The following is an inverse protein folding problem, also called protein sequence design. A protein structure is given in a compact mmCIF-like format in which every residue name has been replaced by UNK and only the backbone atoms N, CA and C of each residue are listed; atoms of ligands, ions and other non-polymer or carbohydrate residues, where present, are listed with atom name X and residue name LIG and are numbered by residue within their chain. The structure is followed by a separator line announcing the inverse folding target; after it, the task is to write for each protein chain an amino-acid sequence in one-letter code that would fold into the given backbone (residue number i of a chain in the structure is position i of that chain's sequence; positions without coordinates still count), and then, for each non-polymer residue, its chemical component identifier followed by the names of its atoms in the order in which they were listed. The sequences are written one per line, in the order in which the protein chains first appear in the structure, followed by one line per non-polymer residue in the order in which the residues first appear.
data_IF_964054638079
#
_entry.id   IF_964054638079
#
_cell.length_a   1.000
_cell.length_b   1.000
_cell.length_c   1.000
_cell.angle_alpha   90.00
_cell.angle_beta   90.00
_cell.angle_gamma   90.00
#
_symmetry.space_group_name_H-M   'P 1'
#
loop_
_entity.id
_entity.type
_entity.pdbx_description
1 polymer ?
#
# COMPACT_ATOMS: atom_id res chain seq x y z
N UNK A 1 33.50 -21.93 2.11
CA UNK A 1 33.48 -20.33 2.40
C UNK A 1 32.32 -19.54 2.59
N UNK A 2 32.23 -19.32 3.87
CA UNK A 2 30.85 -18.23 4.44
C UNK A 2 30.64 -16.95 3.58
N UNK A 3 29.62 -17.18 3.31
CA UNK A 3 29.28 -16.05 2.36
C UNK A 3 29.15 -14.76 3.70
N UNK A 4 30.18 -13.76 3.12
CA UNK A 4 29.92 -12.84 4.34
C UNK A 4 28.31 -11.92 4.02
N UNK A 5 27.67 -12.14 5.26
CA UNK A 5 26.33 -11.08 5.63
C UNK A 5 26.98 -9.97 5.44
N UNK A 6 26.73 -9.23 4.20
CA UNK A 6 26.70 -8.24 3.53
C UNK A 6 25.55 -7.89 4.31
N UNK A 7 25.41 -6.53 5.51
CA UNK A 7 24.01 -6.65 6.59
C UNK A 7 23.40 -5.77 5.13
N UNK A 8 21.99 -6.40 4.46
CA UNK A 8 21.36 -4.98 3.81
C UNK A 8 20.62 -4.55 4.81
N UNK A 9 20.94 -3.02 4.32
CA UNK A 9 20.03 -1.95 4.91
C UNK A 9 18.90 -1.89 4.11
N UNK A 10 17.85 -1.33 5.25
CA UNK A 10 16.20 -1.04 4.91
C UNK A 10 16.35 0.07 5.33
N UNK A 11 15.87 1.34 4.51
CA UNK A 11 15.35 2.63 4.90
C UNK A 11 14.43 3.03 5.19
N UNK A 12 14.35 3.51 6.33
CA UNK A 12 12.75 3.70 7.29
C UNK A 12 12.65 5.49 7.44
N UNK A 13 11.91 6.16 7.79
CA UNK A 13 11.40 7.23 7.87
C UNK A 13 12.04 8.02 9.13
N UNK A 14 12.84 6.68 9.71
CA UNK A 14 13.93 7.04 10.81
C UNK A 14 15.26 7.06 10.37
N UNK A 15 15.55 6.81 8.90
CA UNK A 15 17.36 6.06 8.62
C UNK A 15 17.35 4.78 8.73
N UNK A 16 18.27 4.31 8.46
CA UNK A 16 18.81 3.16 7.98
C UNK A 16 18.08 2.27 9.36
N UNK A 17 18.14 0.87 9.15
CA UNK A 17 17.56 -0.26 10.03
C UNK A 17 18.37 -1.19 9.12
N UNK A 18 19.36 -2.80 10.06
CA UNK A 18 19.52 -3.55 9.48
C UNK A 18 18.43 -4.23 8.96
N UNK A 19 18.47 -5.28 7.76
CA UNK A 19 17.15 -6.36 7.43
C UNK A 19 16.83 -7.34 8.82
N UNK A 20 17.97 -7.74 9.25
CA UNK A 20 17.34 -8.29 10.88
C UNK A 20 16.85 -7.60 11.88
N UNK A 21 16.74 -6.45 11.74
CA UNK A 21 16.03 -5.57 13.12
C UNK A 21 14.61 -5.58 12.42
N UNK A 22 14.41 -5.94 11.51
CA UNK A 22 12.94 -5.80 10.81
C UNK A 22 12.00 -6.23 11.34
N UNK A 23 12.02 -7.09 12.05
CA UNK A 23 11.11 -7.85 13.22
C UNK A 23 9.69 -8.96 12.48
N UNK A 24 8.55 -8.65 12.69
CA UNK A 24 7.70 -9.15 11.96
C UNK A 24 7.33 -7.54 11.10
N UNK A 25 7.22 -7.99 10.01
CA UNK A 25 6.46 -6.99 8.92
C UNK A 25 5.24 -7.23 8.20
N UNK A 26 4.68 -5.93 8.25
CA UNK A 26 3.63 -5.86 7.31
C UNK A 26 4.09 -5.58 6.36
N UNK A 27 4.16 -5.72 4.71
CA UNK A 27 4.95 -5.16 3.41
C UNK A 27 3.84 -4.24 2.84
N UNK A 28 2.69 -4.22 2.96
CA UNK A 28 1.67 -2.80 2.14
C UNK A 28 0.69 -2.56 3.12
N UNK A 29 0.68 -1.34 3.30
CA UNK A 29 -0.54 -0.75 4.77
C UNK A 29 -0.43 0.96 3.71
N UNK A 30 -1.20 1.31 4.96
CA UNK A 30 -1.25 2.88 4.70
C UNK A 30 -2.15 3.33 6.11
N UNK A 31 -0.89 4.06 6.55
CA UNK A 31 -0.78 4.48 7.98
C UNK A 31 -1.28 5.59 7.85
N UNK A 32 -1.75 7.00 7.17
CA UNK A 32 -1.89 7.92 6.50
C UNK A 32 -2.13 8.12 5.21
N UNK A 33 -3.05 8.02 5.08
CA UNK A 33 -4.06 8.07 3.34
C UNK A 33 -4.67 8.93 3.11
N UNK A 34 -5.05 9.86 1.78
CA UNK A 34 -6.14 10.41 1.45
C UNK A 34 -6.63 9.60 0.00
N UNK A 35 -7.57 8.99 -0.23
CA UNK A 35 -8.19 8.15 -1.24
C UNK A 35 -9.44 8.95 -2.00
N UNK A 36 -9.76 10.20 -1.34
CA UNK A 36 -10.66 10.91 -1.88
C UNK A 36 -10.80 10.56 -3.36
N UNK A 37 -10.29 10.94 -4.45
CA UNK A 37 -10.21 10.75 -5.58
C UNK A 37 -10.95 9.32 -6.30
N UNK A 38 -11.40 8.28 -5.18
CA UNK A 38 -11.81 7.71 -5.66
C UNK A 38 -13.44 7.57 -5.06
N UNK A 39 -13.67 8.68 -4.88
CA UNK A 39 -14.86 8.89 -4.28
C UNK A 39 -16.16 8.78 -5.47
N UNK A 40 -17.20 8.30 -5.09
CA UNK A 40 -18.48 8.58 -6.07
C UNK A 40 -19.54 8.40 -5.42
N UNK A 41 -20.44 9.81 -5.68
CA UNK A 41 -21.44 9.88 -4.90
C UNK A 41 -22.70 9.15 -5.10
N UNK A 42 -23.44 8.88 -4.42
CA UNK A 42 -24.73 8.22 -4.67
C UNK A 42 -25.79 8.85 -5.34
N UNK A 43 -26.25 8.24 -6.28
CA UNK A 43 -27.31 8.79 -7.28
C UNK A 43 -28.53 9.56 -6.57
N UNK A 44 -29.25 8.64 -5.86
CA UNK A 44 -30.21 7.93 -5.08
C UNK A 44 -30.19 9.43 -3.60
N UNK A 45 -31.19 9.97 -3.67
CA UNK A 45 -30.80 11.53 -2.70
C UNK A 45 -31.06 11.24 -1.49
N UNK A 46 -31.44 9.52 -0.60
CA UNK A 46 -31.74 9.51 0.41
C UNK A 46 -30.62 8.42 1.28
N UNK A 47 -29.31 8.34 0.35
CA UNK A 47 -28.29 7.92 0.54
C UNK A 47 -26.57 8.79 0.47
N UNK A 48 -27.23 10.41 -0.22
CA UNK A 48 -26.30 11.27 -0.25
C UNK A 48 -26.08 11.68 0.93
N UNK A 49 -27.29 11.86 2.28
CA UNK A 49 -26.50 12.00 3.38
C UNK A 49 -25.44 10.68 3.96
N UNK A 50 -25.75 9.77 3.92
CA UNK A 50 -25.00 8.44 4.40
C UNK A 50 -23.40 8.53 3.90
N UNK A 51 -23.37 8.96 2.56
CA UNK A 51 -22.12 9.46 1.76
C UNK A 51 -20.93 10.44 2.56
N UNK A 52 -21.44 11.52 2.69
CA UNK A 52 -21.14 12.49 4.37
C UNK A 52 -20.92 11.98 4.79
N UNK A 53 -21.74 11.07 5.65
CA UNK A 53 -21.37 10.78 7.07
C UNK A 53 -20.19 10.00 7.66
N UNK A 54 -19.77 10.16 9.05
CA UNK A 54 -18.92 9.54 9.47
C UNK A 54 -18.99 7.91 9.66
N UNK A 55 -17.86 7.11 9.56
CA UNK A 55 -17.83 5.47 9.67
C UNK A 55 -18.39 5.21 11.04
N UNK A 56 -19.64 5.07 11.59
CA UNK A 56 -20.04 4.33 12.30
C UNK A 56 -20.96 2.77 12.66
N UNK A 57 -21.15 2.46 13.90
CA UNK A 57 -21.80 1.00 13.60
C UNK A 57 -23.28 1.18 13.08
N UNK A 58 -23.64 2.42 13.10
CA UNK A 58 -25.20 1.97 12.49
C UNK A 58 -25.27 2.39 10.97
N UNK A 59 -24.06 2.89 10.35
CA UNK A 59 -24.14 2.53 8.77
C UNK A 59 -23.33 1.67 8.35
N UNK A 60 -22.31 1.14 9.20
CA UNK A 60 -21.84 0.37 8.33
C UNK A 60 -21.45 -0.80 7.81
N UNK A 61 -23.02 -1.70 7.54
CA UNK A 61 -23.29 -2.38 6.82
C UNK A 61 -23.52 -1.44 5.35
N UNK A 62 -24.43 -0.26 5.33
CA UNK A 62 -24.47 0.40 4.14
C UNK A 62 -22.32 0.37 3.34
N UNK A 63 -21.77 0.92 4.22
CA UNK A 63 -20.68 1.37 3.98
C UNK A 63 -19.89 -0.14 3.07
N UNK A 64 -19.90 -1.24 3.71
CA UNK A 64 -19.32 -2.19 3.85
C UNK A 64 -19.95 -2.80 1.79
N UNK A 65 -20.96 -2.76 1.44
CA UNK A 65 -21.15 -2.46 0.30
C UNK A 65 -21.61 -1.20 -0.69
N UNK A 66 -21.03 -0.09 -0.01
CA UNK A 66 -20.57 1.01 -0.77
C UNK A 66 -18.97 1.86 -0.38
N UNK A 67 -18.43 0.99 -0.45
CA UNK A 67 -16.59 1.36 0.39
C UNK A 67 -16.22 2.74 -0.01
N UNK A 68 -16.61 3.18 -1.91
CA UNK A 68 -15.81 3.78 -2.31
C UNK A 68 -17.26 5.03 -2.45
N UNK A 69 -18.20 4.60 -1.81
CA UNK A 69 -19.40 6.35 -1.54
C UNK A 69 -19.25 6.79 -0.24
N UNK A 70 -18.87 6.27 0.79
CA UNK A 70 -18.33 6.90 2.00
C UNK A 70 -17.07 8.14 2.15
N UNK A 71 -17.38 9.26 2.13
CA UNK A 71 -16.15 9.90 1.50
C UNK A 71 -15.25 9.80 3.22
N UNK A 72 -15.41 9.75 4.49
CA UNK A 72 -14.89 9.22 5.44
C UNK A 72 -14.10 7.82 5.83
N UNK A 73 -15.10 6.78 4.71
CA UNK A 73 -13.92 5.73 4.56
C UNK A 73 -12.87 5.55 3.61
N UNK A 74 -12.93 6.77 2.73
CA UNK A 74 -11.32 6.83 1.93
C UNK A 74 -10.09 7.87 2.52
N UNK A 75 -11.04 8.33 3.77
CA UNK A 75 -9.78 8.92 4.31
C UNK A 75 -9.21 8.21 5.26
N UNK A 76 -7.76 8.27 5.54
CA UNK A 76 -7.06 7.72 6.85
C UNK A 76 -6.06 9.12 7.51
N UNK A 77 -6.88 10.02 8.01
CA UNK A 77 -6.19 11.23 8.20
C UNK A 77 -5.71 11.68 9.95
N UNK A 78 -5.88 10.83 10.95
CA UNK A 78 -5.94 10.90 12.19
C UNK A 78 -4.59 10.48 12.76
N UNK A 79 -3.38 11.07 12.65
CA UNK A 79 -2.02 10.44 13.48
C UNK A 79 -2.77 9.80 15.12
N UNK A 80 -3.55 10.24 15.68
CA UNK A 80 -3.49 9.55 16.64
C UNK A 80 -4.26 8.23 16.79
N UNK A 81 -4.95 8.21 15.85
CA UNK A 81 -5.83 6.95 15.73
C UNK A 81 -4.53 5.73 15.18
N UNK A 82 -3.49 6.02 13.95
CA UNK A 82 -2.94 5.35 14.03
C UNK A 82 -1.39 4.77 14.30
N UNK A 83 -1.29 5.68 16.14
CA UNK A 83 -0.22 5.73 16.60
C UNK A 83 -1.55 3.98 17.10
N UNK A 84 -2.39 4.64 17.86
CA UNK A 84 -3.32 3.19 18.69
C UNK A 84 -3.39 2.00 17.91
N UNK A 85 -3.55 2.18 16.20
CA UNK A 85 -3.30 0.72 15.82
C UNK A 85 -2.20 0.34 15.97
N UNK A 86 -0.72 1.07 15.30
CA UNK A 86 0.32 0.45 15.61
C UNK A 86 1.13 0.41 16.60
N UNK A 87 0.51 0.90 18.03
CA UNK A 87 0.58 0.31 19.07
C UNK A 87 0.14 -1.31 19.80
N UNK A 88 -1.25 -1.70 19.05
CA UNK A 88 -1.48 -2.98 19.11
C UNK A 88 -0.51 -3.53 18.43
N UNK A 89 -0.39 -3.19 16.78
CA UNK A 89 0.89 -4.05 15.79
C UNK A 89 1.96 -4.51 16.76
N UNK A 90 2.66 -3.64 17.39
CA UNK A 90 4.16 -3.59 18.07
C UNK A 90 3.53 -4.23 19.92
N UNK A 91 2.69 -4.46 20.25
CA UNK A 91 2.29 -5.35 21.16
C UNK A 91 1.82 -6.43 20.42
N UNK A 92 1.40 -7.07 19.53
CA UNK A 92 1.44 -8.31 19.06
C UNK A 92 2.55 -8.77 18.45
N UNK A 93 3.80 -8.07 18.83
CA UNK A 93 5.41 -8.86 18.37
C UNK A 93 5.13 -8.01 16.87
N UNK A 94 4.35 -7.25 16.38
CA UNK A 94 5.23 -6.58 15.06
C UNK A 94 6.19 -5.20 15.08
N UNK A 95 7.58 -5.39 14.27
CA UNK A 95 8.59 -4.51 14.38
C UNK A 95 8.18 -3.73 13.34
N UNK A 96 7.95 -3.82 11.71
CA UNK A 96 8.14 -2.91 10.68
C UNK A 96 6.59 -2.89 9.96
N UNK A 97 6.13 -1.67 9.14
CA UNK A 97 5.23 -1.82 8.44
C UNK A 97 5.74 -1.02 7.39
N UNK A 98 5.46 -1.31 5.99
CA UNK A 98 5.41 -0.79 5.02
C UNK A 98 4.29 0.10 4.22
N UNK A 99 4.30 1.40 4.57
CA UNK A 99 3.57 2.85 4.09
C UNK A 99 3.49 2.72 2.97
N UNK A 100 2.91 2.26 1.61
CA UNK A 100 3.04 2.01 0.38
C UNK A 100 2.20 3.41 -0.20
N UNK A 101 2.08 4.59 0.56
CA UNK A 101 1.39 5.61 0.34
C UNK A 101 2.85 6.50 -0.66
N UNK A 102 2.53 7.07 -1.87
CA UNK A 102 2.82 8.02 -2.38
C UNK A 102 2.30 9.52 -2.99
N UNK A 103 2.70 10.11 -4.39
CA UNK A 103 1.57 11.10 -5.01
C UNK A 103 0.94 10.12 -5.87
N UNK A 104 -0.42 11.03 -5.04
CA UNK A 104 -2.07 10.21 -5.60
C UNK A 104 -2.59 10.11 -4.21
N UNK A 105 -2.08 9.24 -3.20
CA UNK A 105 -2.38 8.83 -1.70
C UNK A 105 -2.34 10.51 -1.35
N UNK A 106 -1.66 11.26 -1.10
CA UNK A 106 -1.02 11.87 -0.24
C UNK A 106 -0.09 12.14 0.87
N UNK A 107 0.63 10.83 0.78
CA UNK A 107 2.00 10.54 1.58
C UNK A 107 2.22 11.79 2.57
N UNK A 108 2.44 11.67 3.76
CA UNK A 108 2.95 12.24 4.97
C UNK A 108 4.20 12.34 5.61
N UNK A 109 5.37 12.30 5.23
CA UNK A 109 6.82 12.26 5.81
C UNK A 109 6.59 12.26 7.23
N UNK A 110 6.24 13.50 7.58
CA UNK A 110 6.89 13.98 8.76
C UNK A 110 5.70 13.54 9.33
N UNK A 111 4.47 12.71 9.11
CA UNK A 111 3.55 12.32 9.98
C UNK A 111 3.64 10.90 10.32
N UNK A 112 4.18 10.27 9.35
CA UNK A 112 4.73 8.80 9.56
C UNK A 112 6.03 9.00 10.56
N UNK A 113 6.73 9.31 10.33
CA UNK A 113 8.08 9.83 11.54
C UNK A 113 7.57 9.74 12.50
N UNK A 114 6.73 11.21 12.63
CA UNK A 114 6.21 11.16 14.32
C UNK A 114 5.37 9.86 15.02
N UNK A 115 4.89 9.00 13.91
CA UNK A 115 3.85 7.70 14.47
C UNK A 115 5.14 6.79 14.53
N UNK A 116 6.11 6.64 13.80
CA UNK A 116 6.91 5.81 14.14
C UNK A 116 8.04 5.87 15.25
N UNK A 117 8.09 7.19 15.50
CA UNK A 117 8.70 7.34 16.60
C UNK A 117 7.89 7.30 18.67
N UNK A 118 6.59 7.50 18.29
CA UNK A 118 5.55 7.34 19.54
C UNK A 118 5.30 5.87 19.55
N UNK A 119 5.32 5.18 18.54
CA UNK A 119 4.60 3.53 18.67
C UNK A 119 6.39 2.50 18.59
N UNK A 120 7.58 2.86 18.22
CA UNK A 120 8.76 2.45 18.30
C UNK A 120 8.56 1.17 17.03
N UNK A 121 7.58 1.50 16.32
CA UNK A 121 7.61 0.55 14.76
C UNK A 121 8.43 0.85 13.46
N UNK A 122 9.15 0.52 12.98
CA UNK A 122 10.07 0.97 12.31
C UNK A 122 8.86 1.22 10.95
N UNK A 123 8.66 2.14 9.92
CA UNK A 123 8.18 2.71 9.00
C UNK A 123 8.63 3.04 8.02
N UNK A 124 8.66 1.79 6.65
CA UNK A 124 9.43 2.32 5.85
C UNK A 124 8.60 2.91 4.25
N UNK A 125 8.60 3.96 3.73
CA UNK A 125 7.36 4.69 3.18
C UNK A 125 8.19 4.59 1.62
N UNK A 126 6.91 4.49 0.58
CA UNK A 126 6.91 4.57 -0.52
C UNK A 126 6.86 5.69 -0.85
N UNK A 127 7.70 5.92 -2.36
CA UNK A 127 7.82 6.84 -3.61
C UNK A 127 7.39 6.40 -4.95
N UNK A 128 6.98 7.05 -5.90
CA UNK A 128 6.46 7.11 -7.15
C UNK A 128 5.14 8.06 -7.36
N UNK A 129 4.10 7.29 -8.14
CA UNK A 129 3.10 7.48 -8.72
C UNK A 129 1.63 6.64 -8.37
N UNK A 130 0.53 6.77 -7.64
CA UNK A 130 -0.67 5.80 -7.82
C UNK A 130 -1.27 5.68 -8.59
N UNK A 131 -2.44 5.63 -9.16
CA UNK A 131 -3.27 5.32 -10.52
C UNK A 131 -3.16 6.39 -11.28
N UNK A 132 -3.49 6.69 -12.40
CA UNK A 132 -4.05 7.66 -13.33
C UNK A 132 -5.40 8.82 -12.69
N UNK A 133 -6.36 8.14 -12.24
CA UNK A 133 -7.14 8.94 -11.25
C UNK A 133 -6.52 9.61 -10.34
N UNK A 134 -5.75 9.49 -9.82
CA UNK A 134 -4.99 10.34 -8.83
C UNK A 134 -3.84 11.56 -9.18
N UNK A 135 -3.74 11.35 -10.59
CA UNK A 135 -2.07 11.62 -10.96
C UNK A 135 -2.36 13.33 -10.96
N UNK A 136 -1.56 14.17 -10.58
CA UNK A 136 -1.33 15.45 -10.70
C UNK A 136 -1.19 15.84 -12.22
N UNK A 137 -1.72 16.66 -12.54
CA UNK A 137 -2.27 17.64 -14.02
C UNK A 137 -0.96 17.55 -14.65
N UNK A 138 0.16 18.32 -13.85
CA UNK A 138 1.35 18.20 -14.19
C UNK A 138 2.65 16.91 -15.12
N UNK A 139 1.61 16.02 -14.45
CA UNK A 139 2.47 14.98 -14.63
C UNK A 139 2.66 14.13 -16.16
N UNK A 140 0.90 14.62 -16.90
CA UNK A 140 0.86 14.54 -18.29
C UNK A 140 2.00 15.23 -19.11
N UNK A 141 2.63 16.52 -18.73
CA UNK A 141 3.98 17.14 -19.48
C UNK A 141 5.02 16.55 -18.88
N UNK A 142 5.13 16.31 -17.83
CA UNK A 142 6.65 15.76 -17.60
C UNK A 142 7.15 14.47 -18.33
N UNK A 143 8.58 14.62 -18.56
CA UNK A 143 9.30 14.27 -19.28
C UNK A 143 9.88 12.80 -18.47
N UNK A 144 9.54 11.21 -18.74
CA UNK A 144 9.95 10.56 -18.32
C UNK A 144 11.37 10.70 -16.85
N UNK A 145 12.87 11.36 -17.46
CA UNK A 145 14.09 11.95 -17.08
C UNK A 145 13.27 12.31 -15.79
N UNK A 146 12.74 13.84 -15.79
CA UNK A 146 11.69 14.60 -14.75
C UNK A 146 11.42 13.86 -13.79
N UNK A 147 10.76 12.51 -14.02
CA UNK A 147 9.95 11.40 -13.10
C UNK A 147 11.01 10.66 -12.60
N UNK A 148 12.18 10.62 -13.48
CA UNK A 148 13.28 10.06 -12.61
C UNK A 148 13.65 10.12 -11.55
N UNK A 149 14.21 11.53 -12.29
CA UNK A 149 14.95 13.05 -10.96
C UNK A 149 14.05 13.18 -9.45
N UNK A 150 12.67 13.25 -9.49
CA UNK A 150 11.67 13.47 -8.76
C UNK A 150 12.11 11.98 -7.77
N UNK A 151 11.59 11.00 -8.10
CA UNK A 151 11.94 9.38 -7.24
C UNK A 151 12.71 9.42 -7.18
N UNK A 152 14.01 9.96 -7.50
CA UNK A 152 15.49 9.54 -7.00
C UNK A 152 15.72 10.22 -5.71
N UNK A 153 15.41 11.65 -6.27
CA UNK A 153 15.48 12.57 -5.37
C UNK A 153 14.98 11.68 -3.92
N UNK A 154 12.98 11.67 -3.79
CA UNK A 154 12.53 11.35 -2.78
C UNK A 154 12.97 10.03 -2.16
N UNK A 155 13.72 9.20 -2.39
CA UNK A 155 14.56 7.96 -2.95
C UNK A 155 16.25 8.49 -1.66
N UNK A 156 17.04 9.12 -2.36
CA UNK A 156 18.33 9.50 -1.80
C UNK A 156 18.71 11.03 -1.10
N UNK A 157 17.52 11.87 -1.18
CA UNK A 157 17.52 13.45 -0.73
C UNK A 157 16.57 12.96 0.62
N UNK A 158 15.23 13.02 0.14
CA UNK A 158 14.19 13.17 1.01
C UNK A 158 13.18 13.81 0.57
N UNK A 159 11.96 13.53 0.85
CA UNK A 159 10.56 13.97 0.13
C UNK A 159 10.34 15.08 0.38
N UNK A 160 10.05 16.27 -0.30
CA UNK A 160 9.11 17.70 0.41
C UNK A 160 10.28 18.62 0.63
N UNK A 161 11.77 18.41 0.99
CA UNK A 161 12.47 18.95 1.74
C UNK A 161 12.57 18.65 3.08
N UNK A 162 12.13 17.24 3.38
CA UNK A 162 12.18 16.89 4.33
C UNK A 162 13.49 16.41 5.33
N UNK A 163 14.23 15.85 4.14
CA UNK A 163 15.09 14.61 4.09
C UNK A 163 14.87 12.99 5.10
N UNK A 164 13.76 13.07 4.99
CA UNK A 164 13.15 11.88 5.06
C UNK A 164 12.56 11.74 3.94
N UNK A 165 13.75 9.74 3.43
CA UNK A 165 13.60 9.58 2.49
C UNK A 165 12.87 8.01 2.56
N UNK A 166 11.88 8.19 1.16
CA UNK A 166 11.01 6.67 0.79
C UNK A 166 12.17 5.35 0.95
N UNK A 167 11.64 4.53 0.98
CA UNK A 167 12.52 3.13 0.97
C UNK A 167 11.91 2.43 0.04
N UNK A 168 10.61 2.49 -0.61
CA UNK A 168 10.35 1.66 -1.88
C UNK A 168 9.77 2.51 -2.51
N UNK A 169 9.90 1.63 -4.24
CA UNK A 169 8.38 1.90 -4.73
C UNK A 169 7.63 1.63 -5.23
N UNK A 170 6.71 2.53 -4.11
CA UNK A 170 5.24 1.94 -3.79
C UNK A 170 4.31 2.50 -3.36
N UNK A 171 2.93 2.53 -3.87
CA UNK A 171 2.37 1.42 -4.17
C UNK A 171 2.18 2.01 -6.10
N UNK A 172 3.33 1.38 -6.94
CA UNK A 172 3.25 1.98 -8.59
C UNK A 172 1.79 1.67 -9.40
N UNK A 173 0.70 2.41 -9.06
CA UNK A 173 -0.74 2.43 -9.46
C UNK A 173 -0.62 1.80 -11.34
N UNK A 174 -1.28 0.72 -11.25
CA UNK A 174 -1.34 0.40 -12.91
C UNK A 174 -3.48 0.63 -12.75
N UNK A 175 -3.77 1.37 -13.63
CA UNK A 175 -5.60 0.71 -14.64
C UNK A 175 -5.18 -0.57 -15.32
N UNK A 176 -6.70 -0.59 -15.35
CA UNK A 176 -6.68 -1.49 -16.49
C UNK A 176 -7.27 -0.89 -17.51
N UNK A 177 -7.59 -0.65 -18.89
CA UNK A 177 -6.42 -0.85 -19.73
C UNK A 177 -5.50 0.14 -19.23
N UNK A 178 -3.76 -0.35 -19.46
CA UNK A 178 -3.18 1.07 -18.96
C UNK A 178 -3.35 2.76 -19.33
N UNK A 179 -3.09 3.71 -18.82
CA UNK A 179 -2.94 4.71 -18.93
C UNK A 179 -1.69 5.25 -19.77
N UNK A 180 -1.61 6.10 -20.53
CA UNK A 180 -0.31 6.87 -20.71
C UNK A 180 1.00 7.23 -20.10
N UNK A 181 0.10 7.68 -18.77
CA UNK A 181 0.80 8.19 -17.87
C UNK A 181 1.62 7.24 -16.75
N UNK A 182 0.47 6.46 -16.30
CA UNK A 182 1.46 4.60 -15.58
C UNK A 182 1.82 3.84 -16.72
N UNK A 183 2.16 4.21 -17.76
CA UNK A 183 3.22 3.52 -18.94
C UNK A 183 4.20 4.29 -18.45
N UNK A 184 4.41 5.71 -18.84
CA UNK A 184 5.50 6.42 -19.05
C UNK A 184 6.16 6.39 -16.99
N UNK A 185 5.01 5.91 -16.14
CA UNK A 185 5.66 6.14 -14.61
C UNK A 185 6.59 4.34 -14.71
N UNK A 186 6.04 3.59 -15.24
CA UNK A 186 6.54 2.02 -15.04
C UNK A 186 8.10 2.12 -16.10
N UNK A 187 7.81 3.01 -16.87
CA UNK A 187 9.47 3.29 -17.44
C UNK A 187 10.52 4.09 -16.40
N UNK A 188 9.97 5.31 -16.04
CA UNK A 188 10.53 6.37 -14.89
C UNK A 188 10.84 5.17 -13.56
N UNK A 189 9.98 4.20 -13.25
CA UNK A 189 10.25 3.22 -11.93
C UNK A 189 11.48 1.98 -12.23
N UNK A 190 11.14 1.40 -13.72
CA UNK A 190 12.40 0.56 -14.06
C UNK A 190 13.34 1.20 -13.70
N UNK A 191 13.82 2.64 -14.59
CA UNK A 191 15.32 3.11 -14.33
C UNK A 191 15.60 4.04 -13.00
N UNK A 192 14.43 3.64 -12.09
CA UNK A 192 14.94 4.70 -10.90
C UNK A 192 15.24 3.37 -10.19
N UNK A 193 14.74 1.98 -10.26
CA UNK A 193 14.91 0.75 -9.82
C UNK A 193 16.75 0.55 -9.88
N UNK A 194 16.93 0.49 -11.47
CA UNK A 194 18.13 0.39 -11.69
C UNK A 194 19.51 0.95 -11.06
N UNK A 195 18.95 2.33 -11.06
CA UNK A 195 19.82 4.11 -10.63
C UNK A 195 19.86 3.73 -8.79
N UNK A 196 18.95 2.89 -8.01
CA UNK A 196 18.91 3.14 -6.76
C UNK A 196 19.17 1.62 -5.65
N UNK A 197 18.65 0.43 -6.53
CA UNK A 197 18.54 -0.70 -6.12
C UNK A 197 17.43 -0.74 -4.97
N UNK A 198 16.23 0.20 -5.07
CA UNK A 198 15.24 0.00 -3.94
C UNK A 198 14.18 -1.02 -4.70
N UNK A 199 13.26 -1.93 -3.49
CA UNK A 199 12.78 -2.43 -4.47
C UNK A 199 10.93 -2.18 -4.60
N UNK A 200 10.06 -2.42 -5.83
CA UNK A 200 9.14 -2.05 -6.41
C UNK A 200 8.00 -2.67 -5.70
N UNK A 201 6.89 -1.64 -5.56
CA UNK A 201 5.41 -3.00 -5.11
C UNK A 201 4.61 -2.02 -6.27
N UNK A 202 3.57 -2.99 -7.10
CA UNK A 202 3.11 -2.56 -7.90
C UNK A 202 1.14 -2.58 -8.03
N UNK A 203 0.65 -1.99 -7.99
CA UNK A 203 -1.07 -1.72 -7.46
C UNK A 203 -1.63 -2.61 -9.02
N UNK A 204 -2.16 -3.50 -9.37
CA UNK A 204 -2.66 -3.96 -10.84
C UNK A 204 -3.70 -3.48 -11.21
N UNK A 205 -4.42 -3.35 -12.17
CA UNK A 205 -5.59 -3.52 -12.73
C UNK A 205 -7.02 -4.53 -12.97
N UNK A 206 -7.69 -4.39 -12.85
CA UNK A 206 -8.96 -5.58 -11.94
C UNK A 206 -8.70 -6.90 -13.01
N UNK A 207 -7.92 -6.59 -14.07
CA UNK A 207 -7.99 -7.71 -15.36
C UNK A 207 -7.26 -8.93 -14.78
N UNK A 208 -7.85 -10.17 -15.43
CA UNK A 208 -6.79 -11.18 -15.01
C UNK A 208 -5.46 -10.94 -15.90
N UNK A 209 -5.01 -10.12 -17.25
CA UNK A 209 -3.98 -10.09 -18.06
C UNK A 209 -3.29 -9.25 -17.14
N UNK A 210 -3.52 -8.34 -16.50
CA UNK A 210 -2.96 -6.78 -15.70
C UNK A 210 -1.74 -7.18 -15.26
N UNK A 211 -1.37 -8.13 -14.61
CA UNK A 211 -0.62 -8.53 -13.83
C UNK A 211 0.98 -8.91 -14.65
N UNK A 212 0.38 -9.82 -15.32
CA UNK A 212 1.76 -9.86 -16.33
C UNK A 212 2.20 -9.11 -17.59
N UNK A 213 1.15 -8.21 -17.82
CA UNK A 213 1.74 -7.51 -18.56
C UNK A 213 2.24 -5.96 -18.12
N UNK A 214 1.94 -6.14 -17.38
CA UNK A 214 2.42 -4.73 -16.10
C UNK A 214 4.04 -5.37 -15.88
N UNK A 215 4.33 -6.58 -14.95
CA UNK A 215 5.56 -7.42 -15.65
C UNK A 215 6.36 -7.29 -16.38
N UNK A 216 5.81 -7.86 -17.53
CA UNK A 216 6.72 -7.38 -18.79
C UNK A 216 7.10 -6.32 -19.39
N UNK A 217 5.93 -5.54 -19.17
CA UNK A 217 6.30 -3.88 -19.20
C UNK A 217 7.77 -3.47 -18.36
N UNK A 218 7.53 -3.71 -17.59
CA UNK A 218 8.50 -3.50 -16.53
C UNK A 218 9.85 -3.78 -16.90
N UNK A 219 10.18 -5.50 -17.08
CA UNK A 219 10.70 -5.69 -17.40
C UNK A 219 11.73 -5.51 -18.59
N UNK A 220 10.70 -5.27 -19.65
CA UNK A 220 11.31 -4.42 -21.15
C UNK A 220 11.92 -2.93 -20.99
N UNK A 221 11.45 -2.32 -19.87
CA UNK A 221 11.94 -1.55 -19.40
C UNK A 221 13.44 -1.41 -18.51
N UNK A 222 13.95 -2.48 -18.09
CA UNK A 222 14.88 -3.41 -17.22
C UNK A 222 14.64 -3.41 -16.32
N UNK A 223 13.83 -3.23 -15.48
CA UNK A 223 13.03 -3.56 -14.36
C UNK A 223 13.77 -4.43 -13.48
N UNK A 224 14.10 -4.67 -12.42
CA UNK A 224 14.48 -5.96 -11.87
C UNK A 224 13.41 -6.58 -10.85
N UNK A 225 12.65 -7.78 -11.94
CA UNK A 225 11.86 -8.24 -11.16
C UNK A 225 11.84 -9.15 -9.92
N UNK A 226 13.30 -9.70 -9.84
CA UNK A 226 13.77 -10.47 -8.76
C UNK A 226 12.96 -9.34 -7.45
N UNK A 227 12.88 -8.06 -7.41
CA UNK A 227 12.85 -7.09 -6.66
C UNK A 227 11.48 -6.55 -6.57
N UNK A 228 10.58 -7.21 -7.19
CA UNK A 228 9.35 -6.17 -7.53
C UNK A 228 8.20 -6.98 -6.25
N UNK A 229 7.27 -6.74 -6.22
CA UNK A 229 6.05 -7.37 -5.73
C UNK A 229 4.99 -6.92 -6.25
N UNK A 230 4.04 -8.14 -6.42
CA UNK A 230 3.04 -7.64 -7.63
C UNK A 230 1.47 -7.96 -6.17
N UNK A 231 1.08 -6.06 -6.34
CA UNK A 231 -0.12 -6.56 -4.71
C UNK A 231 -1.60 -6.83 -5.49
N UNK A 232 -2.40 -7.16 -4.00
CA UNK A 232 -3.62 -7.46 -4.54
C UNK A 232 -4.27 -9.22 -5.29
N UNK A 233 -3.03 -9.91 -5.34
CA UNK A 233 -3.49 -10.47 -6.32
C UNK A 233 -4.60 -11.71 -6.00
N UNK A 234 -5.07 -12.04 -4.92
CA UNK A 234 -5.99 -13.19 -4.42
C UNK A 234 -7.37 -12.04 -4.30
N UNK A 235 -7.44 -10.94 -4.02
CA UNK A 235 -8.22 -10.13 -3.89
C UNK A 235 -8.72 -9.74 -5.15
N UNK A 236 -7.85 -9.74 -6.31
CA UNK A 236 -8.45 -8.83 -7.49
C UNK A 236 -8.55 -9.89 -8.50
N UNK A 237 -7.92 -10.93 -8.65
CA UNK A 237 -7.67 -12.17 -9.40
C UNK A 237 -8.45 -13.48 -8.89
N UNK A 238 -8.36 -13.60 -7.83
CA UNK A 238 -9.08 -14.66 -7.00
C UNK A 238 -7.60 -15.59 -6.26
N UNK A 239 -8.20 -17.34 -6.27
CA UNK A 239 -7.07 -18.21 -5.63
C UNK A 239 -6.83 -18.81 -6.99
N UNK A 240 -6.51 -17.94 -7.85
CA UNK A 240 -5.73 -18.00 -9.41
C UNK A 240 -4.34 -18.61 -8.87
N UNK A 241 -3.68 -19.89 -8.37
CA UNK A 241 -2.24 -20.30 -8.24
C UNK A 241 -1.87 -20.68 -9.68
N UNK A 242 -2.72 -20.16 -10.99
CA UNK A 242 -1.35 -20.57 -12.47
C UNK A 242 -0.83 -19.24 -12.39
N UNK A 243 -2.03 -17.85 -12.20
CA UNK A 243 -1.10 -16.53 -12.14
C UNK A 243 -0.32 -16.36 -10.68
N UNK A 244 -0.07 -16.86 -9.99
CA UNK A 244 0.73 -16.87 -8.98
C UNK A 244 2.01 -17.67 -8.95
N UNK A 245 1.92 -18.78 -9.77
CA UNK A 245 3.22 -19.66 -9.85
C UNK A 245 3.82 -18.40 -11.91
N UNK A 246 3.08 -18.17 -12.40
CA UNK A 246 3.91 -17.28 -13.33
C UNK A 246 4.20 -16.05 -12.98
N UNK A 247 3.98 -16.05 -12.25
CA UNK A 247 4.51 -14.10 -11.73
C UNK A 247 5.75 -14.96 -11.06
N UNK A 248 6.13 -15.79 -9.86
CA UNK A 248 7.06 -16.44 -9.29
C UNK A 248 8.15 -17.03 -10.54
N UNK A 249 8.03 -17.79 -11.54
CA UNK A 249 8.70 -18.25 -11.98
C UNK A 249 8.69 -16.76 -13.05
N UNK A 250 8.68 -16.01 -13.44
CA UNK A 250 8.67 -14.96 -13.79
C UNK A 250 9.58 -13.57 -12.86
N UNK A 251 10.12 -14.66 -11.88
CA UNK A 251 10.76 -14.14 -10.27
C UNK A 251 9.86 -12.53 -9.77
N UNK A 252 8.81 -12.12 -9.43
CA UNK A 252 8.23 -11.52 -9.27
C UNK A 252 7.49 -12.18 -7.91
N UNK A 253 7.96 -11.21 -6.41
CA UNK A 253 6.33 -11.91 -5.59
C UNK A 253 5.16 -11.83 -5.65
N UNK A 254 4.36 -12.24 -5.00
CA UNK A 254 2.74 -11.75 -4.99
C UNK A 254 2.52 -11.31 -3.34
N UNK A 255 2.16 -10.25 -3.10
CA UNK A 255 1.39 -10.20 -2.00
C UNK A 255 -0.14 -10.29 -1.72
N UNK A 256 0.04 -10.49 -0.44
CA UNK A 256 -2.07 -11.46 0.00
C UNK A 256 -2.28 -10.02 0.69
N UNK A 257 -3.28 -8.97 0.25
CA UNK A 257 -3.70 -7.88 1.04
C UNK A 257 -5.40 -8.07 0.68
N UNK A 258 -5.89 -8.85 1.46
CA UNK A 258 -7.15 -8.70 1.34
C UNK A 258 -7.59 -7.03 1.94
N UNK A 259 -8.33 -6.28 0.89
CA UNK A 259 -8.83 -4.84 0.87
C UNK A 259 -9.06 -4.46 2.48
N UNK A 260 -8.94 -3.71 3.06
CA UNK A 260 -9.45 -3.08 4.61
C UNK A 260 -10.76 -3.50 4.32
N UNK A 261 -11.58 -4.33 5.05
CA UNK A 261 -12.58 -5.29 4.53
C UNK A 261 -12.64 -5.42 6.35
N UNK A 262 -13.01 -4.32 7.13
CA UNK A 262 -12.36 -5.13 8.59
C UNK A 262 -13.89 -6.18 8.77
N UNK A 263 -13.22 -7.86 8.31
CA UNK A 263 -13.54 -9.05 9.09
C UNK A 263 -13.22 -8.91 10.59
N UNK A 264 -13.91 -8.07 11.17
CA UNK A 264 -14.20 -7.92 12.65
C UNK A 264 -14.29 -10.08 12.91
N UNK A 265 -13.38 -10.45 12.62
CA UNK A 265 -13.44 -11.71 13.40
C UNK A 265 -13.70 -11.59 14.94
N UNK A 266 -15.27 -11.43 15.76
CA UNK A 266 -15.63 -10.90 16.96
C UNK A 266 -14.79 -12.43 17.65
N UNK A 267 -13.76 -12.42 17.99
CA UNK A 267 -13.47 -12.93 19.47
C UNK A 267 -14.75 -12.57 20.81
N UNK A 268 -15.91 -13.23 20.28
CA UNK A 268 -16.92 -13.47 21.64
C UNK A 268 -16.41 -14.53 22.28
N UNK A 269 -16.57 -14.10 23.75
CA UNK A 269 -16.26 -15.49 24.82
C UNK A 269 -18.03 -15.90 24.53
N UNK A 270 -19.15 -15.55 24.06
CA UNK A 270 -20.51 -16.13 24.22
C UNK A 270 -20.56 -17.40 23.32
N UNK A 271 -19.89 -18.14 23.81
CA UNK A 271 -20.17 -19.62 23.22
C UNK A 271 -20.24 -20.33 24.32
N UNK A 272 -19.67 -19.81 25.66
CA UNK A 272 -19.54 -20.76 27.04
C UNK A 272 -20.79 -20.04 27.79
N UNK A 273 -21.23 -19.00 27.58
CA UNK A 273 -22.69 -18.78 28.37
C UNK A 273 -23.94 -19.28 27.73
N UNK A 274 -24.33 -19.51 26.75
CA UNK A 274 -25.32 -20.01 25.81
C UNK A 274 -25.20 -21.38 25.94
N UNK A 275 -24.64 -22.13 26.57
CA UNK A 275 -24.30 -23.74 26.28
C UNK A 275 -24.88 -24.11 28.23
N UNK A 276 -25.12 -23.57 29.09
CA UNK A 276 -25.68 -24.04 30.40
C UNK A 276 -27.20 -23.23 30.63
N UNK A 277 -28.33 -23.04 29.72
CA UNK A 277 -29.38 -22.32 29.56
C UNK A 277 -30.30 -23.42 28.94
N UNK A 278 -30.14 -24.04 28.32
CA UNK A 278 -30.81 -25.29 26.94
C UNK A 278 -30.14 -26.76 27.75
N UNK A 279 -30.83 -27.30 28.37
CA UNK A 279 -30.08 -28.05 29.20
C UNK A 279 -30.64 -28.43 30.74
N UNK A 280 -32.06 -29.08 30.73
CA UNK A 280 -33.05 -29.76 31.43
C UNK A 280 -34.28 -29.09 31.72
N UNK A 281 -34.97 -29.98 30.81
CA UNK A 281 -36.83 -30.05 30.72
C UNK A 281 -36.92 -30.37 29.27
#
# INVERSE_FOLDING_TARGET
MSRQKSSRKIQTVLGTIDAEDTGIALTHEHILCDASFLFTEPEIASQKLLSHARVSIENLEWIKRNQNRCLDNLKLLNEERAIIELDRFKKGGGGTVVDVGNIGLHRNPKGLARISRATDVNIVMGAGYYIGQSHPSELHSKTEDEIVEEIVRDITVGVGGTGIKAGILGEIGCSYPLKETEIKVLGAVALTQQKTGVPVNIHPGHSQAAPIEIIELLNDNGGDINNTVMSHVENRHGNDFDLTSELADLGASSSTIASVTPKIQLCSPIKQFMGSLIGNG
#
